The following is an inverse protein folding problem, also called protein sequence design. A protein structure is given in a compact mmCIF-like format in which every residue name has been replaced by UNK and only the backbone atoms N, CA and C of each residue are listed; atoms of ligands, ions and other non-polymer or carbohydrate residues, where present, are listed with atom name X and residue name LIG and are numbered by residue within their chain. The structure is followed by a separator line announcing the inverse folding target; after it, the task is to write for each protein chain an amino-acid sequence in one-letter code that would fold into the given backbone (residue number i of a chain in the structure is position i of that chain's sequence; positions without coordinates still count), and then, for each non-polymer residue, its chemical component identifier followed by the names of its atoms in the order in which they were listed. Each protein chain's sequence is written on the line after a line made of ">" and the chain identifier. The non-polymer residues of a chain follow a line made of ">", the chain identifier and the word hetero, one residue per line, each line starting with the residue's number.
data_IF_638546986668
#
_entry.id   IF_638546986668
#
_cell.length_a   1.000
_cell.length_b   1.000
_cell.length_c   1.000
_cell.angle_alpha   90.00
_cell.angle_beta   90.00
_cell.angle_gamma   90.00
#
_symmetry.space_group_name_H-M   'P 1'
#
loop_
_entity.id
_entity.type
_entity.pdbx_description
1 polymer ?
#
# COMPACT_ATOMS: atom_id res chain seq x y z
N UNK A 1 -21.86 8.52 -13.39
CA UNK A 1 -20.19 8.03 -12.76
C UNK A 1 -20.44 7.20 -11.99
N UNK A 2 -19.75 5.98 -11.91
CA UNK A 2 -19.53 4.81 -10.78
C UNK A 2 -19.49 5.18 -9.69
N UNK A 3 -19.75 4.69 -8.51
CA UNK A 3 -19.60 4.61 -7.42
C UNK A 3 -18.66 3.88 -6.81
N UNK A 4 -17.81 3.76 -6.07
CA UNK A 4 -16.67 3.36 -5.57
C UNK A 4 -16.61 1.64 -5.49
N UNK A 5 -18.10 1.83 -4.61
CA UNK A 5 -18.67 0.22 -4.66
C UNK A 5 -19.20 -0.45 -5.66
N UNK A 6 -19.58 -0.04 -6.64
CA UNK A 6 -19.71 -0.50 -7.80
C UNK A 6 -18.50 -1.03 -8.95
N UNK A 7 -17.37 0.40 -8.93
CA UNK A 7 -16.55 -0.05 -9.66
C UNK A 7 -15.62 -1.30 -8.33
N UNK A 8 -15.64 -1.50 -7.49
CA UNK A 8 -15.36 -2.76 -6.33
C UNK A 8 -16.06 -4.08 -6.90
N UNK A 9 -17.54 -4.31 -7.20
CA UNK A 9 -17.40 -5.12 -7.23
C UNK A 9 -17.22 -5.61 -8.91
N UNK A 10 -17.42 -4.93 -9.78
CA UNK A 10 -16.72 -4.93 -11.45
C UNK A 10 -15.24 -5.48 -11.32
N UNK A 11 -14.47 -4.96 -10.45
CA UNK A 11 -12.72 -5.47 -10.61
C UNK A 11 -12.91 -6.96 -9.67
N UNK A 12 -13.41 -7.35 -8.38
CA UNK A 12 -13.84 -8.45 -8.09
C UNK A 12 -14.84 -9.29 -9.00
N UNK A 13 -15.46 -9.38 -9.40
CA UNK A 13 -16.27 -9.92 -10.86
C UNK A 13 -15.60 -10.52 -12.15
N UNK A 14 -14.51 -8.99 -12.57
CA UNK A 14 -13.44 -9.23 -13.95
C UNK A 14 -12.18 -10.11 -12.94
N UNK A 15 -11.78 -9.93 -11.89
CA UNK A 15 -10.49 -11.58 -11.67
C UNK A 15 -11.09 -12.34 -11.28
N UNK A 16 -12.29 -12.69 -11.22
CA UNK A 16 -12.85 -14.33 -10.54
C UNK A 16 -13.34 -14.98 -11.86
N UNK A 17 -12.89 -13.98 -13.27
CA UNK A 17 -13.50 -14.59 -14.05
C UNK A 17 -11.81 -14.64 -14.96
N UNK A 18 -10.98 -14.25 -14.32
CA UNK A 18 -9.53 -14.39 -14.88
C UNK A 18 -9.06 -15.76 -15.18
N UNK A 19 -8.74 -16.47 -16.44
CA UNK A 19 -8.16 -17.83 -16.29
C UNK A 19 -7.07 -18.23 -15.93
N UNK A 20 -6.84 -18.61 -15.41
CA UNK A 20 -4.83 -19.28 -15.31
C UNK A 20 -4.90 -20.30 -15.29
N UNK A 21 -5.33 -21.17 -16.28
CA UNK A 21 -5.50 -22.77 -17.02
C UNK A 21 -4.48 -22.64 -17.76
N UNK A 22 -3.44 -22.61 -17.57
CA UNK A 22 -2.07 -22.81 -17.72
C UNK A 22 -1.32 -23.86 -17.59
N UNK A 23 -0.37 -24.75 -18.60
CA UNK A 23 0.76 -25.65 -17.87
C UNK A 23 2.06 -24.89 -17.89
N UNK A 24 2.66 -25.46 -16.80
CA UNK A 24 2.74 -26.28 -15.67
C UNK A 24 1.48 -25.72 -14.50
N UNK A 25 0.90 -26.46 -14.28
CA UNK A 25 -0.15 -26.11 -13.54
C UNK A 25 0.20 -25.62 -12.24
N UNK A 26 1.72 -26.26 -11.57
CA UNK A 26 1.89 -25.94 -10.69
C UNK A 26 2.75 -24.38 -10.09
N UNK A 27 2.97 -23.70 -11.70
CA UNK A 27 3.46 -22.27 -12.03
C UNK A 27 2.11 -21.65 -11.58
N UNK A 28 1.09 -21.90 -11.97
CA UNK A 28 -0.42 -20.57 -12.46
C UNK A 28 -1.02 -21.09 -11.00
N UNK A 29 -1.70 -22.55 -10.66
CA UNK A 29 -1.83 -22.60 -9.29
C UNK A 29 -1.87 -21.53 -8.16
N UNK A 30 -0.37 -21.32 -7.43
CA UNK A 30 -0.33 -20.54 -6.49
C UNK A 30 -0.62 -19.07 -7.14
N UNK A 31 -0.72 -18.60 -8.52
CA UNK A 31 -1.07 -17.53 -8.55
C UNK A 31 -2.77 -17.07 -8.73
N UNK A 32 -3.68 -18.08 -8.92
CA UNK A 32 -4.84 -18.21 -8.65
C UNK A 32 -4.90 -17.99 -7.56
N UNK A 33 -4.17 -19.06 -6.58
CA UNK A 33 -4.62 -18.99 -5.06
C UNK A 33 -4.46 -17.47 -4.64
N UNK A 34 -3.43 -16.87 -4.77
CA UNK A 34 -2.83 -15.66 -4.02
C UNK A 34 -4.26 -14.56 -4.46
N UNK A 35 -4.48 -14.80 -6.02
CA UNK A 35 -5.31 -14.05 -6.49
C UNK A 35 -6.87 -13.51 -5.50
N UNK A 36 -7.11 -14.77 -5.39
CA UNK A 36 -8.12 -15.50 -5.01
C UNK A 36 -8.71 -15.11 -3.27
N UNK A 37 -7.31 -14.57 -2.42
CA UNK A 37 -7.23 -14.57 -1.07
C UNK A 37 -8.42 -13.12 -0.76
N UNK A 38 -8.90 -12.40 -1.83
CA UNK A 38 -9.91 -11.20 -1.65
C UNK A 38 -8.86 -10.13 -1.46
N UNK A 39 -9.18 -8.78 -0.61
CA UNK A 39 -8.73 -7.70 -0.57
C UNK A 39 -9.49 -6.47 -0.89
N UNK A 40 -8.82 -5.73 -0.01
CA UNK A 40 -9.72 -4.32 -0.49
C UNK A 40 -9.49 -3.66 -1.85
N UNK A 41 -9.08 -4.17 -2.77
CA UNK A 41 -8.56 -3.69 -3.99
C UNK A 41 -8.65 -1.96 -4.60
N UNK A 42 -8.17 -1.64 -3.48
CA UNK A 42 -7.68 -0.41 -3.21
C UNK A 42 -6.88 0.84 -4.61
N UNK A 43 -5.87 -0.53 -5.29
CA UNK A 43 -5.18 0.24 -6.36
C UNK A 43 -6.28 0.54 -7.89
N UNK A 44 -6.52 -1.02 -7.86
CA UNK A 44 -7.57 -0.68 -9.14
C UNK A 44 -8.94 -0.05 -9.22
N UNK A 45 -9.34 0.00 -8.16
CA UNK A 45 -10.63 1.10 -7.46
C UNK A 45 -9.83 2.45 -8.05
N UNK A 46 -9.06 2.85 -7.57
CA UNK A 46 -8.57 4.10 -7.51
C UNK A 46 -8.05 4.38 -9.25
N UNK A 47 -7.93 3.59 -10.17
CA UNK A 47 -7.30 3.58 -11.43
C UNK A 47 -9.10 4.22 -11.96
N UNK A 48 -9.61 2.97 -11.37
CA UNK A 48 -11.03 3.57 -12.50
C UNK A 48 -11.87 4.32 -12.05
N UNK A 49 -11.32 5.21 -10.49
CA UNK A 49 -12.22 6.33 -10.39
C UNK A 49 -11.67 7.21 -10.82
N UNK A 50 -10.45 7.33 -11.14
CA UNK A 50 -9.50 8.59 -12.50
C UNK A 50 -9.80 8.52 -13.37
N UNK A 51 -9.86 7.39 -14.07
CA UNK A 51 -10.28 7.43 -15.65
C UNK A 51 -11.87 8.09 -15.26
N UNK A 52 -12.47 7.54 -14.37
CA UNK A 52 -13.98 7.88 -14.51
C UNK A 52 -14.40 9.47 -13.99
N UNK A 53 -13.69 10.11 -13.97
CA UNK A 53 -13.06 11.62 -13.74
C UNK A 53 -13.51 11.81 -15.33
N UNK A 54 -13.12 11.58 -16.03
CA UNK A 54 -12.62 12.30 -17.81
C UNK A 54 -13.73 11.06 -18.39
N UNK A 55 -14.45 10.26 -18.37
CA UNK A 55 -14.61 8.59 -19.21
C UNK A 55 -15.91 7.94 -18.45
N UNK A 56 -16.82 7.82 -19.12
CA UNK A 56 -18.03 7.07 -18.69
C UNK A 56 -18.04 6.13 -18.13
N UNK A 57 -17.15 4.81 -19.02
CA UNK A 57 -16.88 3.74 -19.07
C UNK A 57 -15.56 3.12 -18.48
N UNK A 58 -15.33 2.74 -17.39
CA UNK A 58 -14.82 2.20 -16.91
C UNK A 58 -14.16 0.82 -16.78
N UNK A 59 -14.88 0.60 -17.62
CA UNK A 59 -14.77 -1.05 -18.03
C UNK A 59 -13.95 -1.25 -19.36
N UNK A 60 -13.56 0.03 -19.83
CA UNK A 60 -12.54 -0.04 -21.01
C UNK A 60 -11.32 -0.30 -20.47
N UNK A 61 -11.02 -0.47 -19.00
CA UNK A 61 -9.65 0.16 -18.55
C UNK A 61 -9.37 -1.05 -17.15
N UNK A 62 -10.11 -2.22 -17.32
CA UNK A 62 -10.29 -3.29 -16.60
C UNK A 62 -9.10 -3.92 -16.04
N UNK A 63 -8.94 -4.58 -17.29
CA UNK A 63 -7.52 -5.12 -17.79
C UNK A 63 -6.52 -4.19 -16.98
N UNK A 64 -6.02 -3.31 -17.06
CA UNK A 64 -5.14 -2.55 -16.76
C UNK A 64 -5.21 -2.48 -15.44
N UNK A 65 -6.21 -1.90 -14.74
CA UNK A 65 -6.68 -2.30 -13.33
C UNK A 65 -6.32 -3.04 -12.67
N UNK A 66 -6.70 -4.38 -12.93
CA UNK A 66 -6.41 -6.03 -12.66
C UNK A 66 -4.99 -6.42 -13.10
N UNK A 67 -3.76 -5.71 -14.06
CA UNK A 67 -2.70 -5.54 -14.29
C UNK A 67 -2.20 -4.95 -12.82
N UNK A 68 -2.31 -3.72 -12.30
CA UNK A 68 -1.81 -3.38 -11.37
C UNK A 68 -1.97 -3.90 -9.93
N UNK A 69 -3.48 -4.60 -9.81
CA UNK A 69 -3.77 -5.36 -8.90
C UNK A 69 -2.55 -7.02 -8.63
N UNK A 70 -2.89 -7.42 -10.05
CA UNK A 70 -1.47 -8.40 -10.29
C UNK A 70 -0.32 -8.07 -10.01
N UNK A 71 0.53 -7.17 -10.05
CA UNK A 71 1.21 -6.59 -9.74
C UNK A 71 1.87 -5.96 -7.86
N UNK A 72 0.69 -5.87 -7.40
CA UNK A 72 0.22 -5.66 -6.02
C UNK A 72 0.41 -6.75 -4.90
N UNK A 73 0.30 -8.03 -6.08
CA UNK A 73 0.05 -9.35 -5.18
C UNK A 73 1.31 -9.95 -5.60
N UNK A 74 1.61 -9.59 -6.39
CA UNK A 74 3.15 -10.28 -6.73
C UNK A 74 4.16 -9.62 -5.86
N UNK A 75 4.34 -8.44 -5.31
CA UNK A 75 4.77 -8.08 -4.21
C UNK A 75 4.67 -8.02 -3.21
N UNK A 76 3.22 -8.73 -2.48
CA UNK A 76 2.69 -8.88 -1.28
C UNK A 76 3.29 -10.61 -1.24
N UNK A 77 3.90 -11.09 -2.43
CA UNK A 77 3.88 -12.69 -2.31
C UNK A 77 5.57 -12.94 -2.01
N UNK A 78 6.37 -11.63 -2.69
CA UNK A 78 7.39 -11.47 -1.93
C UNK A 78 8.02 -11.46 -1.21
N UNK A 79 7.14 -10.21 -0.12
CA UNK A 79 7.44 -9.52 0.67
C UNK A 79 7.32 -10.42 1.96
N UNK A 80 5.55 -11.60 1.88
CA UNK A 80 5.55 -12.78 2.63
C UNK A 80 6.81 -14.09 2.68
N UNK A 81 7.40 -14.40 1.39
CA UNK A 81 8.90 -15.15 1.63
C UNK A 81 9.61 -14.30 2.40
N UNK A 82 10.01 -13.07 2.08
CA UNK A 82 11.15 -12.71 2.95
C UNK A 82 10.70 -11.92 4.25
N UNK A 83 9.76 -11.66 4.65
CA UNK A 83 9.73 -11.41 6.08
C UNK A 83 9.37 -13.44 6.67
N UNK A 84 9.54 -14.17 5.81
CA UNK A 84 8.99 -15.34 6.65
C UNK A 84 7.37 -15.74 7.40
N UNK A 85 6.32 -14.84 6.64
CA UNK A 85 5.49 -14.49 7.07
C UNK A 85 4.45 -15.78 7.24
N UNK A 86 4.15 -16.67 7.77
CA UNK A 86 2.80 -17.87 7.77
C UNK A 86 2.01 -17.42 7.12
N UNK A 87 1.35 -16.43 7.98
CA UNK A 87 -0.40 -15.74 7.04
C UNK A 87 -0.50 -14.77 6.50
N UNK A 88 -1.40 -14.45 5.32
CA UNK A 88 -2.04 -13.46 4.61
C UNK A 88 -3.63 -13.54 4.90
N UNK A 89 -4.14 -12.97 5.19
CA UNK A 89 -5.59 -12.46 4.79
C UNK A 89 -6.37 -14.19 5.73
N UNK A 90 -6.02 -14.42 6.49
CA UNK A 90 -6.26 -15.67 7.05
C UNK A 90 -6.27 -16.93 6.47
N UNK A 91 -5.26 -16.82 5.51
CA UNK A 91 -4.54 -18.24 4.16
C UNK A 91 -3.22 -18.31 4.81
N UNK A 92 -2.71 -19.46 4.35
CA UNK A 92 -1.59 -19.80 4.26
C UNK A 92 -0.68 -18.55 3.49
N UNK A 93 0.95 -18.71 3.58
CA UNK A 93 1.54 -17.72 2.45
C UNK A 93 1.81 -19.07 1.29
N UNK A 94 2.31 -18.22 0.18
CA UNK A 94 2.59 -19.50 -1.17
C UNK A 94 3.41 -20.21 -0.61
N UNK A 95 4.83 -19.81 0.06
CA UNK A 95 5.67 -20.45 0.75
C UNK A 95 5.98 -21.43 1.50
N UNK A 96 4.80 -21.49 2.64
CA UNK A 96 3.88 -22.13 3.37
C UNK A 96 3.26 -23.05 3.13
N UNK A 97 2.26 -23.10 1.97
CA UNK A 97 1.66 -23.84 1.35
C UNK A 97 2.44 -24.35 0.53
N UNK A 98 3.03 -24.35 -0.29
CA UNK A 98 3.94 -25.03 -1.41
C UNK A 98 5.74 -24.89 -0.95
N UNK A 99 6.26 -24.01 -1.66
CA UNK A 99 7.96 -23.88 -1.34
C UNK A 99 8.10 -22.80 -1.93
N UNK A 100 9.58 -22.29 -1.00
CA UNK A 100 10.05 -20.45 -1.42
C UNK A 100 10.32 -21.06 -2.74
N UNK A 101 10.55 -21.93 -4.00
CA UNK A 101 11.31 -21.42 -5.02
C UNK A 101 9.46 -21.59 -5.89
N UNK A 102 8.89 -22.43 -5.76
CA UNK A 102 7.21 -21.73 -6.55
C UNK A 102 6.51 -20.42 -5.79
N UNK A 103 7.44 -19.79 -4.24
CA UNK A 103 6.80 -18.48 -4.21
C UNK A 103 7.41 -17.67 -5.30
N UNK A 104 9.06 -17.82 -5.59
CA UNK A 104 9.70 -16.95 -6.05
C UNK A 104 9.41 -16.93 -7.87
N UNK A 105 9.14 -18.25 -8.77
CA UNK A 105 8.46 -18.46 -9.60
C UNK A 105 7.33 -17.82 -10.02
N UNK A 106 6.35 -18.09 -9.06
CA UNK A 106 4.95 -17.85 -9.36
C UNK A 106 5.16 -16.11 -9.41
N UNK A 107 6.00 -15.44 -8.66
CA UNK A 107 5.57 -14.18 -8.16
C UNK A 107 6.63 -13.37 -9.57
N UNK A 108 7.91 -14.31 -9.76
CA UNK A 108 8.50 -13.49 -11.10
C UNK A 108 7.43 -13.79 -11.97
N UNK A 109 6.48 -14.78 -12.75
CA UNK A 109 4.97 -15.16 -13.48
C UNK A 109 4.30 -14.11 -13.37
N UNK A 110 4.19 -13.39 -12.23
CA UNK A 110 2.88 -12.27 -11.73
C UNK A 110 3.13 -11.04 -11.87
N UNK A 111 4.27 -10.56 -12.07
CA UNK A 111 5.52 -9.36 -12.64
C UNK A 111 5.40 -9.42 -14.35
N UNK A 112 5.60 -10.57 -15.12
CA UNK A 112 5.60 -10.70 -16.32
C UNK A 112 3.96 -10.36 -16.58
N UNK A 113 2.83 -11.56 -15.90
CA UNK A 113 1.51 -11.27 -16.55
C UNK A 113 1.37 -9.89 -15.86
N UNK A 114 1.47 -8.89 -15.29
CA UNK A 114 1.04 -7.50 -15.00
C UNK A 114 1.84 -6.75 -15.95
N UNK A 115 3.04 -6.83 -16.46
CA UNK A 115 3.28 -5.97 -17.85
C UNK A 115 2.71 -6.94 -19.06
N UNK A 116 2.57 -7.83 -19.44
CA UNK A 116 1.54 -8.30 -20.59
C UNK A 116 0.21 -7.42 -20.54
N UNK A 117 -0.29 -7.38 -19.48
CA UNK A 117 -1.70 -6.86 -19.01
C UNK A 117 -2.03 -5.31 -19.20
N UNK A 118 -0.97 -4.93 -18.54
CA UNK A 118 -1.33 -3.50 -18.52
C UNK A 118 -0.69 -2.73 -20.47
N UNK A 119 0.05 -3.80 -20.84
CA UNK A 119 -0.05 -3.38 -22.27
C UNK A 119 -0.97 -3.45 -23.03
N UNK A 120 -2.04 -4.23 -22.56
CA UNK A 120 -3.78 -4.02 -22.96
C UNK A 120 -4.21 -2.88 -23.31
N UNK A 121 -3.43 -1.98 -23.89
CA UNK A 121 -4.19 -0.14 -24.28
C UNK A 121 -4.19 -0.07 -25.73
N UNK A 122 -4.76 1.56 -25.50
CA UNK A 122 -4.32 2.31 -26.94
C UNK A 122 -2.71 2.04 -26.85
N UNK A 123 -2.34 1.91 -28.24
CA UNK A 123 -0.69 2.99 -28.81
C UNK A 123 -0.14 3.98 -28.59
N UNK A 124 -1.18 5.09 -29.00
CA UNK A 124 -1.21 6.24 -27.77
C UNK A 124 -0.55 6.50 -26.51
N UNK A 125 -0.96 5.68 -25.72
CA UNK A 125 -0.78 5.48 -24.16
C UNK A 125 0.31 4.85 -23.80
N UNK A 126 0.65 4.00 -24.55
CA UNK A 126 1.48 2.24 -24.25
C UNK A 126 2.29 3.12 -24.15
N UNK A 127 3.53 3.68 -24.31
CA UNK A 127 4.79 4.54 -24.20
C UNK A 127 4.82 5.28 -22.63
N UNK A 128 3.73 5.78 -22.18
CA UNK A 128 3.94 6.51 -21.11
C UNK A 128 3.06 6.06 -19.70
N UNK A 129 2.01 5.09 -20.28
CA UNK A 129 1.83 3.27 -19.19
C UNK A 129 3.27 3.17 -18.76
N UNK A 130 4.10 2.31 -19.72
CA UNK A 130 4.70 1.25 -19.23
C UNK A 130 6.25 2.35 -18.82
N UNK A 131 6.43 3.30 -18.82
CA UNK A 131 7.57 4.32 -18.50
C UNK A 131 7.51 4.53 -16.65
N UNK A 132 6.12 5.24 -16.72
CA UNK A 132 5.12 5.54 -15.39
C UNK A 132 5.61 4.04 -14.70
N UNK A 133 4.89 2.93 -15.20
CA UNK A 133 4.80 1.27 -14.67
C UNK A 133 6.14 0.96 -14.46
N UNK A 134 6.96 0.87 -14.87
CA UNK A 134 8.42 0.63 -15.13
C UNK A 134 9.17 1.65 -13.77
N UNK A 135 9.18 2.52 -13.47
CA UNK A 135 9.62 3.43 -12.65
C UNK A 135 9.15 3.23 -11.11
N UNK A 136 7.74 3.38 -11.60
CA UNK A 136 7.04 2.61 -10.08
C UNK A 136 7.47 1.06 -9.56
N UNK A 137 8.04 0.38 -10.52
CA UNK A 137 8.06 -0.95 -10.22
C UNK A 137 9.69 -1.14 -9.50
N UNK A 138 10.54 -0.14 -9.94
CA UNK A 138 11.71 0.16 -9.59
C UNK A 138 11.88 0.81 -7.93
N UNK A 139 10.99 2.29 -7.91
CA UNK A 139 10.47 2.34 -6.42
C UNK A 139 10.44 1.41 -5.79
N UNK A 140 9.46 0.67 -6.12
CA UNK A 140 8.92 -0.17 -4.84
C UNK A 140 9.97 -1.06 -4.31
N UNK A 141 10.60 -1.49 -5.56
CA UNK A 141 11.74 -2.71 -5.16
C UNK A 141 12.65 -2.09 -3.97
N UNK A 142 13.01 -0.97 -4.68
CA UNK A 142 14.19 0.44 -3.54
C UNK A 142 13.84 0.36 -2.26
N UNK A 143 12.31 0.88 -2.08
CA UNK A 143 11.23 1.16 -0.98
C UNK A 143 11.78 -0.45 -0.04
N UNK A 144 11.54 -1.81 -0.85
CA UNK A 144 11.10 -2.89 -0.14
C UNK A 144 12.85 -2.95 0.36
N UNK A 145 13.85 -2.80 -0.69
CA UNK A 145 15.37 -3.15 -0.06
C UNK A 145 15.52 -1.63 1.41
N UNK A 146 14.77 -0.69 1.30
CA UNK A 146 15.08 0.32 2.67
C UNK A 146 14.31 -0.50 3.67
N UNK A 147 12.92 -1.10 4.01
CA UNK A 147 12.42 -1.86 4.71
C UNK A 147 13.19 -2.47 5.59
N UNK A 148 13.56 -3.55 4.59
CA UNK A 148 15.15 -4.91 5.22
C UNK A 148 16.08 -3.95 5.54
N UNK A 149 16.67 -3.11 5.34
CA UNK A 149 17.97 -1.98 5.83
C UNK A 149 17.32 -1.71 7.24
N UNK A 150 16.37 -1.36 7.20
CA UNK A 150 16.02 -0.41 8.63
C UNK A 150 15.87 -1.35 9.94
N UNK A 151 15.78 -2.80 9.10
CA UNK A 151 15.81 -3.59 10.83
C UNK A 151 16.94 -3.91 11.08
N UNK A 152 17.94 -3.65 10.85
CA UNK A 152 19.32 -3.41 11.77
C UNK A 152 20.10 -2.54 11.75
N UNK A 153 19.42 -1.45 10.78
CA UNK A 153 19.80 0.08 11.67
C UNK A 153 18.98 0.60 13.18
N UNK A 154 19.93 1.44 13.66
CA UNK A 154 19.57 2.28 14.49
C UNK A 154 19.64 3.71 14.46
N UNK A 155 19.99 3.89 13.29
CA UNK A 155 20.66 5.49 13.41
C UNK A 155 19.36 6.21 12.36
N UNK A 156 17.97 5.27 11.71
CA UNK A 156 17.05 5.58 10.61
C UNK A 156 16.73 6.96 11.08
N UNK A 157 16.54 7.95 10.33
CA UNK A 157 15.44 9.18 10.48
C UNK A 157 14.49 9.39 9.53
N UNK A 158 13.43 10.51 10.49
CA UNK A 158 12.14 10.84 9.63
C UNK A 158 12.30 10.27 8.26
N UNK A 159 13.00 11.51 8.18
CA UNK A 159 13.10 11.59 6.25
C UNK A 159 13.08 10.63 5.37
N UNK A 160 14.09 9.48 5.85
CA UNK A 160 14.56 8.21 5.87
C UNK A 160 13.27 7.09 5.63
N UNK A 161 12.50 7.12 6.86
CA UNK A 161 11.29 6.59 7.15
C UNK A 161 10.05 6.72 5.85
N UNK A 162 9.95 8.33 5.93
CA UNK A 162 8.79 8.96 4.90
C UNK A 162 9.62 8.56 3.51
N UNK A 163 10.28 8.29 2.89
CA UNK A 163 11.12 8.10 1.51
C UNK A 163 11.04 6.58 1.47
N UNK A 164 11.24 5.88 2.41
CA UNK A 164 10.93 4.33 2.29
C UNK A 164 9.23 4.13 2.19
N UNK A 165 8.58 4.82 2.77
CA UNK A 165 7.11 4.30 2.65
C UNK A 165 6.22 4.80 1.82
N UNK A 166 7.16 5.99 1.01
CA UNK A 166 6.81 6.73 -0.51
C UNK A 166 6.87 5.55 -1.56
N UNK A 167 8.39 5.27 -1.47
CA UNK A 167 8.67 4.07 -2.50
C UNK A 167 7.98 3.15 -1.96
N UNK A 168 7.87 2.27 -1.10
CA UNK A 168 7.23 0.92 -0.66
C UNK A 168 5.60 1.19 -1.11
N UNK A 169 4.78 1.67 -0.65
CA UNK A 169 3.63 2.05 -0.71
C UNK A 169 3.31 3.30 -1.70
N UNK A 170 3.19 4.35 -1.51
CA UNK A 170 2.56 5.65 -2.29
C UNK A 170 2.89 5.56 -3.37
N UNK A 171 4.42 5.05 -3.60
CA UNK A 171 4.17 5.19 -5.61
C UNK A 171 2.92 4.30 -6.57
N UNK A 172 2.67 3.09 -5.98
CA UNK A 172 1.91 2.19 -6.52
C UNK A 172 0.38 2.91 -6.61
N UNK A 173 -0.03 4.06 -5.53
CA UNK A 173 -1.65 4.55 -5.26
C UNK A 173 -1.42 5.61 -6.52
N UNK A 174 -0.61 6.28 -6.56
CA UNK A 174 0.03 7.43 -7.19
C UNK A 174 -0.07 6.93 -8.92
N UNK A 175 0.90 5.79 -9.19
CA UNK A 175 0.68 5.25 -10.25
C UNK A 175 -0.62 4.70 -11.11
N UNK A 176 -1.34 4.17 -10.21
CA UNK A 176 -2.65 3.55 -10.78
C UNK A 176 -3.60 4.77 -10.88
N UNK A 177 -3.60 6.39 -10.13
CA UNK A 177 -4.71 7.79 -10.37
C UNK A 177 -3.87 7.75 -11.77
N UNK A 178 -2.68 8.01 -11.70
CA UNK A 178 -2.11 8.76 -13.33
C UNK A 178 -2.49 7.78 -13.99
N UNK A 179 -2.46 6.38 -14.01
CA UNK A 179 -2.42 5.70 -15.13
C UNK A 179 -3.73 6.02 -15.72
N UNK A 180 -4.99 5.83 -14.69
CA UNK A 180 -6.39 6.02 -14.85
C UNK A 180 -6.58 7.40 -15.66
N UNK A 181 -5.96 8.29 -15.28
CA UNK A 181 -6.00 9.63 -16.02
C UNK A 181 -5.54 9.91 -17.53
N UNK A 182 -4.32 9.07 -17.76
CA UNK A 182 -3.25 8.73 -19.15
C UNK A 182 -4.47 8.13 -20.28
N UNK A 183 -5.10 6.79 -19.20
CA UNK A 183 -6.23 6.02 -20.44
C UNK A 183 -7.60 7.04 -20.75
N UNK A 184 -7.42 7.85 -19.89
CA UNK A 184 -8.88 8.55 -20.06
C UNK A 184 -8.90 9.70 -20.99
N UNK A 185 -7.43 9.95 -21.33
CA UNK A 185 -6.96 11.20 -22.25
C UNK A 185 -7.15 12.61 -20.95
N UNK A 186 -6.93 12.45 -20.08
CA UNK A 186 -6.82 13.33 -18.97
C UNK A 186 -5.28 14.46 -19.64
N UNK A 187 -5.36 15.81 -19.22
CA UNK A 187 -3.64 16.63 -19.10
C UNK A 187 -3.31 16.16 -18.71
N UNK A 188 -2.01 16.59 -19.30
CA UNK A 188 -1.17 16.00 -18.41
C UNK A 188 -0.37 16.76 -17.10
N UNK A 189 -1.24 18.15 -16.64
CA UNK A 189 -1.25 18.63 -15.64
C UNK A 189 -2.11 18.26 -14.70
N UNK A 190 -3.33 17.05 -14.96
CA UNK A 190 -4.48 16.70 -14.38
C UNK A 190 -3.68 15.60 -13.35
N UNK A 191 -3.09 14.86 -14.77
CA UNK A 191 -2.56 13.22 -14.29
C UNK A 191 -1.48 13.80 -13.36
N UNK A 192 -0.72 14.50 -13.45
CA UNK A 192 0.47 15.06 -12.41
C UNK A 192 -0.40 15.46 -11.10
N UNK A 193 -0.91 16.02 -10.86
CA UNK A 193 -2.04 16.51 -10.10
C UNK A 193 -2.70 15.11 -8.97
N UNK A 194 -3.17 14.65 -10.18
CA UNK A 194 -3.75 12.57 -9.61
C UNK A 194 -2.67 12.15 -9.23
N UNK A 195 -1.38 11.98 -9.76
CA UNK A 195 -0.19 11.20 -9.28
C UNK A 195 0.21 12.29 -7.79
N UNK A 196 0.32 13.79 -7.99
CA UNK A 196 0.28 13.96 -6.46
C UNK A 196 -0.38 13.99 -4.91
N UNK A 197 -1.55 13.98 -5.58
CA UNK A 197 -3.05 13.17 -4.75
C UNK A 197 -2.77 11.98 -4.58
N UNK A 198 -2.37 10.68 -5.24
CA UNK A 198 -2.46 9.57 -5.02
C UNK A 198 -0.99 9.12 -3.95
N UNK A 199 0.19 9.96 -3.94
CA UNK A 199 1.58 9.89 -3.37
C UNK A 199 1.27 10.79 -1.92
N UNK A 200 0.36 11.55 -1.64
CA UNK A 200 -0.02 12.32 -0.56
C UNK A 200 -0.84 11.40 -0.10
N UNK A 201 -1.59 10.82 -0.45
CA UNK A 201 -2.81 9.32 0.11
C UNK A 201 -2.19 8.87 0.48
N UNK A 202 -1.21 8.17 0.08
CA UNK A 202 -0.36 6.70 0.73
C UNK A 202 0.09 7.28 1.56
N UNK A 203 0.91 7.90 1.77
CA UNK A 203 2.04 8.90 2.83
C UNK A 203 0.94 8.85 4.19
N UNK A 204 -0.35 9.30 3.96
CA UNK A 204 -1.24 8.99 4.97
C UNK A 204 -1.73 7.85 5.57
N UNK A 205 -1.74 7.11 4.37
CA UNK A 205 -2.19 5.55 4.74
C UNK A 205 -1.30 4.78 5.31
N UNK A 206 -0.12 4.60 4.85
CA UNK A 206 0.53 4.08 5.75
C UNK A 206 1.30 4.63 6.94
N UNK A 207 1.04 5.82 7.18
CA UNK A 207 1.32 6.27 8.96
C UNK A 207 -0.03 5.92 9.72
N UNK A 208 -1.28 5.82 9.12
CA UNK A 208 -2.27 5.72 9.76
C UNK A 208 -2.48 3.69 9.58
N UNK A 209 -1.71 3.25 9.23
CA UNK A 209 -1.83 1.79 9.32
C UNK A 209 -0.69 1.48 10.11
N UNK A 210 0.59 2.08 10.46
CA UNK A 210 1.63 1.89 11.59
C UNK A 210 0.39 2.61 12.99
N UNK A 211 0.06 3.49 12.97
CA UNK A 211 -0.64 4.60 14.18
C UNK A 211 -1.87 3.08 14.59
N UNK A 212 -2.42 2.66 13.89
CA UNK A 212 -3.33 1.64 13.98
C UNK A 212 -3.01 0.48 14.34
N UNK A 213 -1.51 -0.16 14.53
CA UNK A 213 -0.91 -1.35 15.01
C UNK A 213 -0.73 -1.00 16.26
N UNK A 214 -0.35 0.42 16.97
CA UNK A 214 -0.37 0.99 18.47
C UNK A 214 -1.33 0.97 18.87
N UNK A 215 -2.31 1.75 18.51
CA UNK A 215 -4.22 2.44 18.50
C UNK A 215 -5.15 2.16 18.32
N UNK A 216 -5.12 1.24 17.66
CA UNK A 216 -5.87 0.80 16.92
C UNK A 216 -6.67 -0.25 18.01
N UNK A 217 -8.26 -0.87 17.61
CA UNK A 217 -8.98 -1.62 18.16
C UNK A 217 -9.16 -3.53 16.81
N UNK A 218 -8.27 -3.97 18.08
CA UNK A 218 -7.95 -5.32 17.26
C UNK A 218 -9.14 -5.46 16.22
N UNK A 219 -10.45 -5.40 16.89
CA UNK A 219 -11.83 -5.81 16.36
C UNK A 219 -12.03 -5.61 15.11
N UNK A 220 -11.71 -4.35 15.27
CA UNK A 220 -11.93 -3.36 13.95
C UNK A 220 -10.69 -3.91 12.49
N UNK A 221 -9.61 -3.66 12.96
CA UNK A 221 -8.27 -3.71 12.69
C UNK A 221 -8.05 -4.81 12.11
N UNK A 222 -8.31 -5.96 12.61
CA UNK A 222 -8.44 -7.80 12.19
C UNK A 222 -7.00 -8.37 12.26
N UNK A 223 -5.90 -7.53 13.10
CA UNK A 223 -4.86 -8.16 13.83
C UNK A 223 -4.46 -7.87 14.96
N UNK A 224 -3.85 -8.76 15.73
CA UNK A 224 -3.08 -7.78 17.02
C UNK A 224 -2.16 -6.88 16.86
N UNK A 225 -2.80 -5.87 17.87
CA UNK A 225 -1.96 -4.56 18.18
C UNK A 225 -0.65 -5.00 18.62
N UNK A 226 0.22 -3.90 18.67
CA UNK A 226 1.73 -4.28 18.64
C UNK A 226 2.45 -5.16 18.27
N UNK A 227 2.11 -5.33 16.46
CA UNK A 227 3.17 -5.85 16.13
C UNK A 227 4.43 -5.61 15.80
N UNK A 228 4.50 -3.97 15.39
CA UNK A 228 5.66 -3.11 14.90
C UNK A 228 6.31 -2.50 16.37
N UNK A 229 5.63 -2.98 17.34
CA UNK A 229 6.53 -2.95 18.62
C UNK A 229 7.61 -4.23 18.84
N UNK A 230 6.82 -5.47 18.91
CA UNK A 230 6.96 -6.16 19.21
C UNK A 230 8.32 -6.84 18.60
N UNK A 231 8.28 -6.48 16.81
CA UNK A 231 9.34 -6.45 16.11
C UNK A 231 10.61 -5.20 15.87
N UNK A 232 10.37 -4.26 16.56
CA UNK A 232 11.35 -3.59 16.83
C UNK A 232 11.02 -2.43 15.35
N UNK A 233 9.83 -2.61 14.78
CA UNK A 233 10.16 -1.79 13.60
C UNK A 233 10.37 -0.14 13.19
N UNK A 234 11.32 0.20 12.46
CA UNK A 234 11.73 1.82 12.85
C UNK A 234 10.28 2.79 11.82
N UNK A 235 9.19 2.33 12.72
CA UNK A 235 8.15 3.69 12.30
C UNK A 235 8.56 4.54 12.84
N UNK A 236 7.33 5.58 11.93
CA UNK A 236 7.50 7.37 12.37
C UNK A 236 7.19 7.09 13.98
N UNK A 237 6.60 6.23 14.34
CA UNK A 237 6.70 6.96 16.25
C UNK A 237 7.56 6.46 16.54
N UNK A 238 8.35 5.53 16.32
CA UNK A 238 10.00 4.56 17.25
C UNK A 238 10.62 5.70 16.98
N UNK A 239 11.07 6.29 16.03
CA UNK A 239 11.89 7.13 15.56
C UNK A 239 11.77 8.18 16.34
N UNK A 240 10.52 9.07 16.07
CA UNK A 240 10.21 10.36 16.84
C UNK A 240 10.41 9.94 18.51
N UNK A 241 10.00 8.91 18.74
CA UNK A 241 9.96 8.45 20.36
C UNK A 241 11.48 8.61 20.92
N UNK A 242 12.23 8.03 19.93
CA UNK A 242 13.88 8.25 20.23
C UNK A 242 14.17 9.44 20.20
N UNK A 243 13.88 9.95 18.92
CA UNK A 243 13.75 11.86 19.08
C UNK A 243 13.82 13.02 20.15
N UNK A 244 12.81 12.50 20.80
CA UNK A 244 12.18 13.41 21.55
C UNK A 244 12.10 13.12 23.01
N UNK A 245 12.67 11.96 23.66
CA UNK A 245 12.88 11.45 24.66
C UNK A 245 13.83 12.28 25.90
N UNK A 246 13.68 12.09 26.65
CA UNK A 246 14.42 12.35 27.78
C UNK A 246 15.69 11.22 28.25
N UNK A 247 16.45 11.40 28.56
CA UNK A 247 17.40 10.74 29.14
C UNK A 247 16.94 9.09 29.77
N UNK A 248 16.22 9.27 30.43
CA UNK A 248 15.12 8.32 31.14
C UNK A 248 14.42 7.51 30.55
N UNK A 249 13.63 8.05 29.75
CA UNK A 249 12.82 7.63 28.50
C UNK A 249 13.58 7.00 27.36
N UNK A 250 14.30 7.35 27.46
CA UNK A 250 15.38 6.73 26.07
C UNK A 250 16.10 5.72 26.97
N UNK A 251 16.40 5.58 27.98
CA UNK A 251 17.39 4.28 28.65
C UNK A 251 16.36 3.45 28.67
N UNK A 252 14.89 3.72 28.89
CA UNK A 252 13.58 2.48 29.08
C UNK A 252 13.64 2.34 27.83
N UNK A 253 12.83 2.80 26.55
CA UNK A 253 13.21 2.32 24.75
C UNK A 253 14.40 1.68 24.71
N UNK A 254 15.74 2.03 24.84
CA UNK A 254 16.92 1.25 25.02
C UNK A 254 16.52 -0.25 25.13
N UNK A 255 16.37 -0.09 26.55
CA UNK A 255 15.92 -1.67 27.24
C UNK A 255 15.09 -2.00 26.20
N UNK A 256 13.60 -2.21 26.02
CA UNK A 256 12.52 -2.72 25.27
C UNK A 256 13.14 -2.84 24.32
N UNK A 257 13.79 -2.57 23.14
CA UNK A 257 13.82 -2.59 21.90
C UNK A 257 15.47 -3.63 21.75
N UNK A 258 16.51 -3.60 22.74
CA UNK A 258 17.42 -4.41 22.90
C UNK A 258 16.90 -5.79 23.53
N UNK A 259 15.63 -5.92 24.09
CA UNK A 259 15.29 -6.92 24.37
C UNK A 259 15.36 -8.19 23.83
N UNK A 260 15.55 -9.38 24.05
CA UNK A 260 15.48 -10.69 23.43
C UNK A 260 14.70 -11.58 23.42
N UNK A 261 14.26 -11.92 24.85
CA UNK A 261 13.45 -12.38 25.78
C UNK A 261 12.58 -11.01 27.02
N UNK A 262 11.22 -11.28 26.27
CA UNK A 262 10.17 -10.39 26.99
C UNK A 262 8.84 -10.86 26.94
N UNK A 263 7.86 -10.98 27.73
CA UNK A 263 6.79 -10.85 27.45
C UNK A 263 6.09 -9.37 26.56
N UNK A 264 5.31 -10.04 25.58
CA UNK A 264 4.76 -9.39 24.26
C UNK A 264 3.87 -8.28 24.87
N UNK A 265 2.95 -8.88 26.11
CA UNK A 265 2.06 -7.75 26.25
C UNK A 265 3.09 -6.38 27.22
N UNK A 266 3.47 -7.07 28.49
CA UNK A 266 4.70 -6.56 28.93
C UNK A 266 5.15 -5.11 28.08
N UNK A 267 5.68 -5.50 27.15
CA UNK A 267 6.34 -4.89 26.00
C UNK A 267 6.08 -3.84 25.24
N UNK A 268 4.45 -4.24 24.54
CA UNK A 268 3.70 -2.95 24.24
C UNK A 268 3.09 -2.23 24.87
N UNK A 269 2.03 -2.31 26.33
CA UNK A 269 2.45 -1.54 27.49
C UNK A 269 3.18 -0.84 27.64
N UNK A 270 4.28 -0.90 27.58
CA UNK A 270 5.33 -0.21 28.28
C UNK A 270 6.08 0.74 27.40
N UNK A 271 5.87 0.03 26.29
CA UNK A 271 6.36 1.21 24.87
C UNK A 271 5.12 1.84 24.78
N UNK A 272 4.00 1.88 24.55
CA UNK A 272 2.81 2.62 24.07
C UNK A 272 2.80 3.70 25.48
N UNK A 273 2.83 3.51 26.46
CA UNK A 273 2.47 4.15 28.27
C UNK A 273 4.08 5.23 27.56
N UNK A 274 4.87 4.80 26.77
CA UNK A 274 6.26 5.54 26.58
C UNK A 274 5.84 6.48 25.28
N UNK A 275 5.43 6.16 24.56
CA UNK A 275 4.98 6.82 23.06
C UNK A 275 3.47 7.81 23.56
N UNK A 276 2.67 7.54 24.27
CA UNK A 276 2.02 8.34 25.45
C UNK A 276 2.49 9.80 26.27
N UNK A 277 3.71 9.43 27.03
CA UNK A 277 4.40 10.43 28.02
C UNK A 277 5.43 11.67 26.72
N UNK A 278 5.40 10.86 26.09
CA UNK A 278 6.62 11.61 25.01
C UNK A 278 5.59 12.86 24.01
N UNK A 279 4.63 12.02 23.85
CA UNK A 279 3.55 12.68 23.05
C UNK A 279 3.54 12.26 21.49
N UNK A 280 3.84 10.89 21.14
CA UNK A 280 3.79 10.67 19.65
C UNK A 280 2.38 10.35 19.25
N UNK A 281 1.80 9.86 19.75
CA UNK A 281 0.10 10.13 19.66
C UNK A 281 -0.21 10.95 19.02
N UNK A 282 -0.22 12.28 19.22
CA UNK A 282 -0.62 13.24 18.69
C UNK A 282 0.53 13.74 17.76
N UNK A 283 1.67 13.64 17.80
CA UNK A 283 2.69 13.92 16.31
C UNK A 283 2.32 12.96 15.30
N UNK A 284 2.14 11.57 15.73
CA UNK A 284 1.08 10.90 14.39
C UNK A 284 0.36 11.32 13.95
N UNK A 285 -0.87 11.83 14.94
CA UNK A 285 -1.68 11.83 13.97
C UNK A 285 -1.94 13.50 12.85
N UNK A 286 -0.99 14.28 13.59
CA UNK A 286 -0.60 15.78 12.70
C UNK A 286 -0.07 15.34 11.93
N UNK A 287 0.48 14.24 11.68
CA UNK A 287 1.55 14.23 10.42
C UNK A 287 1.18 13.11 9.65
N UNK A 288 -0.24 12.33 9.65
CA UNK A 288 -1.17 12.13 8.92
C UNK A 288 -2.01 13.12 8.61
N UNK A 289 -2.72 13.88 9.32
CA UNK A 289 -3.41 14.85 8.96
C UNK A 289 -2.68 16.25 8.10
N UNK A 290 -1.37 16.32 8.07
CA UNK A 290 -1.10 16.86 7.46
C UNK A 290 -1.12 16.28 5.74
N UNK A 291 -0.30 14.88 5.42
CA UNK A 291 -0.28 14.41 4.43
C UNK A 291 -1.50 14.47 3.66
N UNK A 292 -2.80 14.09 4.62
CA UNK A 292 -4.39 14.37 3.98
C UNK A 292 -4.64 15.66 3.30
N UNK A 293 -4.17 16.26 4.26
CA UNK A 293 -4.68 17.86 3.82
C UNK A 293 -4.23 18.30 2.81
N UNK A 294 -2.39 17.86 2.05
CA UNK A 294 -2.18 17.88 0.82
C UNK A 294 -2.56 17.01 -0.05
N UNK A 295 -2.95 16.17 0.21
CA UNK A 295 -3.70 15.66 -0.87
C UNK A 295 -5.03 16.07 -1.63
N UNK A 296 -5.89 16.45 -0.41
CA UNK A 296 -6.61 17.18 -1.12
C UNK A 296 -6.81 18.52 -1.89
N UNK A 297 -5.65 19.44 -1.36
CA UNK A 297 -5.29 20.32 -2.21
C UNK A 297 -4.88 19.63 -3.88
N UNK A 298 -4.36 18.70 -4.18
CA UNK A 298 -4.00 18.24 -5.19
C UNK A 298 -5.15 18.07 -6.17
N UNK A 299 -5.87 17.38 -5.20
CA UNK A 299 -7.19 16.92 -6.02
C UNK A 299 -8.30 17.80 -6.15
N UNK A 300 -8.10 18.95 -6.01
CA UNK A 300 -8.79 20.10 -5.61
C UNK A 300 -8.16 21.16 -6.97
N UNK A 301 -6.84 20.61 -7.34
CA UNK A 301 -6.33 21.23 -8.78
C UNK A 301 -6.78 20.69 -10.15
N UNK A 302 -7.14 19.60 -9.98
CA UNK A 302 -7.65 18.84 -11.03
C UNK A 302 -8.80 19.38 -11.67
N UNK A 303 -8.60 20.03 -13.00
CA UNK A 303 -9.64 20.58 -13.88
C UNK A 303 -10.93 19.96 -14.80
N UNK A 304 -11.47 19.18 -13.43
CA UNK A 304 -13.22 18.71 -14.26
C UNK A 304 -13.75 19.37 -12.80
N UNK A 305 -15.46 19.16 -13.41
CA UNK A 305 -16.27 19.49 -12.57
C UNK A 305 -15.89 18.95 -11.17
N UNK A 306 -16.64 20.03 -10.31
CA UNK A 306 -16.03 19.62 -8.41
C UNK A 306 -16.96 18.33 -8.27
N UNK A 307 -18.54 17.86 -8.89
CA UNK A 307 -19.41 17.03 -8.64
C UNK A 307 -18.41 15.42 -9.03
N UNK A 308 -17.90 15.84 -10.12
CA UNK A 308 -17.02 14.37 -10.61
C UNK A 308 -15.93 14.31 -10.06
N UNK A 309 -15.85 15.07 -8.75
CA UNK A 309 -14.33 14.34 -7.63
C UNK A 309 -15.16 13.63 -6.53
N UNK A 310 -16.11 14.27 -6.42
CA UNK A 310 -16.97 13.87 -5.15
C UNK A 310 -16.47 12.00 -4.83
N UNK A 311 -16.75 11.64 -5.81
CA UNK A 311 -16.54 10.00 -5.58
C UNK A 311 -15.49 9.27 -4.63
N UNK A 312 -14.39 10.49 -6.11
CA UNK A 312 -12.68 9.95 -4.80
C UNK A 312 -12.67 10.45 -4.13
N UNK A 313 -13.30 11.42 -3.57
CA UNK A 313 -13.28 12.57 -2.22
C UNK A 313 -13.49 11.56 -1.20
N UNK A 314 -14.77 11.21 -1.39
CA UNK A 314 -15.54 10.23 -0.39
C UNK A 314 -14.53 8.78 -0.18
N UNK A 315 -13.87 8.23 -1.76
CA UNK A 315 -13.49 7.26 -1.46
C UNK A 315 -11.78 7.31 -0.68
N UNK A 316 -11.34 8.77 -0.67
CA UNK A 316 -10.18 8.49 -0.37
C UNK A 316 -10.28 9.00 1.32
N UNK A 317 -11.47 9.30 1.66
CA UNK A 317 -11.87 9.66 3.37
C UNK A 317 -11.87 8.25 3.69
N UNK A 318 -12.71 7.16 2.97
CA UNK A 318 -13.16 6.04 3.21
C UNK A 318 -11.72 5.36 4.41
N UNK A 319 -10.56 5.58 3.07
CA UNK A 319 -9.85 4.59 3.54
C UNK A 319 -8.94 5.35 4.63
N UNK A 320 -8.98 6.68 4.90
CA UNK A 320 -8.76 6.99 5.86
C UNK A 320 -9.18 7.17 7.31
N UNK A 321 -10.44 6.53 7.35
CA UNK A 321 -11.37 5.96 8.40
C UNK A 321 -11.69 4.56 8.59
N UNK A 322 -10.82 3.76 7.59
CA UNK A 322 -10.72 2.17 7.98
C UNK A 322 -11.85 1.25 7.90
N UNK A 323 -13.23 2.29 7.15
CA UNK A 323 -14.49 1.52 7.22
C UNK A 323 -14.46 0.70 5.51
N UNK A 324 -14.13 -0.08 5.69
CA UNK A 324 -14.46 -1.42 4.59
C UNK A 324 -14.74 -2.04 5.15
#
# INVERSE_FOLDING_TARGET
>A
MKTADEILKMVNEFLDHLSYDRKPESLYEPIKYVLSMGGKRIRPTLMLLAYNLYKENPEDILMNACALETYHNYTLLHDDLMDNADMRRGHLTVHKKWNDNTAILSGDSMLVLAYQRMMQCDAKHLKDILDLFTVTALEIGEGQQYDMEFETRNDVKEEEYIEMIRLKTSVLLACALKIGAILADASAEDADNLYKFGEQIGLAFQLQDDYLDVYGDSKVFGKEIGGDITSNKKTYMLINAFNKANDAQREELTRWVSARDFDRNEKVDAVTRLYNEIGIDQLAQDKIAYYFGQSKKFLDAVNVPEEKKEELRKYAQKMMKRQY
#
